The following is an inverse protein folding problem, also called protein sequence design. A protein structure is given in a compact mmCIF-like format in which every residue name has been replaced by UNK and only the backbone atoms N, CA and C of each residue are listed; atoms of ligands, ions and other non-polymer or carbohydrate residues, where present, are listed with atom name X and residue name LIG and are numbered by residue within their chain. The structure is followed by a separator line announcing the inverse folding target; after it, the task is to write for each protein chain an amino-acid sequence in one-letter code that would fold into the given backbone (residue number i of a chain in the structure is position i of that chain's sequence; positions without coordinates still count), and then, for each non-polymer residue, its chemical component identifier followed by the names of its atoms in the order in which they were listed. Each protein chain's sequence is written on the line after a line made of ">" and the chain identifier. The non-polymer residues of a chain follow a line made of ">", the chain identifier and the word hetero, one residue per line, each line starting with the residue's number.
data_IF_117967841521
#
_entry.id   IF_117967841521
#
_cell.length_a   1.000
_cell.length_b   1.000
_cell.length_c   1.000
_cell.angle_alpha   90.00
_cell.angle_beta   90.00
_cell.angle_gamma   90.00
#
_symmetry.space_group_name_H-M   'P 1'
#
loop_
_entity.id
_entity.type
_entity.pdbx_description
1 polymer ?
#
# COMPACT_ATOMS: atom_id res chain seq x y z
N UNK A 1 -7.44 -61.89 -32.03
CA UNK A 1 -7.20 -60.68 -32.21
C UNK A 1 -7.85 -59.63 -31.98
N UNK A 2 -7.07 -58.75 -31.30
CA UNK A 2 -7.00 -57.68 -30.26
C UNK A 2 -7.23 -56.26 -31.34
N UNK A 3 -8.60 -55.98 -31.49
CA UNK A 3 -8.76 -54.41 -32.52
C UNK A 3 -7.29 -53.41 -31.96
N UNK A 4 -6.59 -53.15 -32.55
CA UNK A 4 -6.03 -52.10 -32.39
C UNK A 4 -6.75 -50.95 -32.62
N UNK A 5 -7.17 -49.91 -31.67
CA UNK A 5 -8.13 -48.68 -31.91
C UNK A 5 -6.81 -47.79 -32.75
N UNK A 6 -7.10 -47.49 -33.71
CA UNK A 6 -6.30 -46.36 -34.61
C UNK A 6 -6.56 -45.21 -33.72
N UNK A 7 -6.09 -44.37 -32.81
CA UNK A 7 -6.24 -42.89 -32.15
C UNK A 7 -5.80 -41.90 -33.19
N UNK A 8 -6.71 -41.38 -33.64
CA UNK A 8 -7.18 -40.35 -35.14
C UNK A 8 -5.72 -39.62 -34.70
N UNK A 9 -4.93 -38.99 -35.26
CA UNK A 9 -3.63 -38.02 -35.23
C UNK A 9 -4.45 -36.86 -34.73
N UNK A 10 -5.41 -36.85 -34.96
CA UNK A 10 -5.93 -35.18 -33.74
C UNK A 10 -6.11 -35.61 -32.33
N UNK A 11 -6.33 -36.84 -32.14
CA UNK A 11 -5.89 -37.28 -30.53
C UNK A 11 -4.79 -37.19 -30.29
N UNK A 12 -3.67 -37.24 -31.14
CA UNK A 12 -2.13 -37.42 -30.86
C UNK A 12 -1.94 -35.87 -30.66
N UNK A 13 -2.12 -34.96 -31.58
CA UNK A 13 -1.90 -33.40 -32.13
C UNK A 13 -2.16 -32.64 -30.14
N UNK A 14 -3.70 -33.58 -29.84
CA UNK A 14 -4.25 -32.69 -28.76
C UNK A 14 -3.12 -33.40 -27.57
N UNK A 15 -2.89 -34.58 -27.57
CA UNK A 15 -2.24 -34.95 -26.39
C UNK A 15 -1.12 -34.39 -26.43
N UNK A 16 -0.21 -34.01 -27.72
CA UNK A 16 1.24 -33.35 -27.82
C UNK A 16 1.32 -32.11 -27.21
N UNK A 17 0.09 -31.18 -27.74
CA UNK A 17 -0.33 -30.04 -27.62
C UNK A 17 -0.36 -29.79 -25.88
N UNK A 18 -1.27 -30.49 -25.52
CA UNK A 18 -1.50 -30.77 -23.45
C UNK A 18 -0.02 -31.14 -22.99
N UNK A 19 0.87 -31.89 -23.53
CA UNK A 19 2.12 -32.34 -23.06
C UNK A 19 2.95 -31.35 -23.13
N UNK A 20 2.97 -30.74 -24.13
CA UNK A 20 3.58 -29.53 -24.49
C UNK A 20 3.45 -28.15 -23.79
N UNK A 21 2.09 -27.76 -23.62
CA UNK A 21 1.68 -27.25 -22.59
C UNK A 21 2.00 -27.58 -20.97
N UNK A 22 2.01 -28.88 -20.83
CA UNK A 22 2.55 -29.50 -19.31
C UNK A 22 4.05 -29.31 -19.02
N UNK A 23 4.50 -29.56 -20.34
CA UNK A 23 6.11 -29.47 -20.32
C UNK A 23 6.39 -27.89 -20.08
N UNK A 24 6.35 -27.13 -20.36
CA UNK A 24 6.29 -25.64 -20.56
C UNK A 24 5.39 -24.68 -19.22
N UNK A 25 4.76 -25.33 -18.20
CA UNK A 25 4.34 -24.82 -17.03
C UNK A 25 5.43 -25.95 -16.08
N UNK A 26 6.10 -26.07 -16.56
CA UNK A 26 8.02 -26.38 -15.05
C UNK A 26 7.48 -25.58 -13.79
N UNK A 27 7.44 -25.44 -13.24
CA UNK A 27 7.41 -25.11 -11.93
C UNK A 27 8.07 -24.28 -11.32
N UNK A 28 9.15 -23.88 -12.04
CA UNK A 28 10.50 -23.28 -11.48
C UNK A 28 10.63 -21.96 -11.96
N UNK A 29 9.58 -21.97 -13.50
CA UNK A 29 10.44 -20.84 -14.42
C UNK A 29 8.79 -19.52 -14.03
N UNK A 30 9.30 -18.79 -13.78
CA UNK A 30 9.12 -17.02 -13.56
C UNK A 30 7.67 -17.01 -14.62
N UNK A 31 6.32 -16.94 -14.72
CA UNK A 31 5.02 -17.12 -15.58
C UNK A 31 5.01 -15.94 -16.79
N UNK A 32 5.78 -14.98 -15.88
CA UNK A 32 5.82 -13.62 -17.23
C UNK A 32 6.89 -14.19 -18.35
N UNK A 33 6.33 -15.03 -19.13
CA UNK A 33 6.61 -14.99 -20.35
C UNK A 33 6.01 -14.21 -20.90
N UNK A 34 6.55 -14.10 -22.14
CA UNK A 34 5.93 -12.50 -23.08
C UNK A 34 5.24 -13.24 -24.22
N UNK A 35 4.13 -14.15 -23.13
CA UNK A 35 2.87 -14.85 -24.54
C UNK A 35 1.74 -14.03 -24.01
N UNK A 36 1.03 -14.01 -25.30
CA UNK A 36 -0.13 -13.80 -24.59
C UNK A 36 -1.31 -14.46 -24.13
N UNK A 37 -1.90 -14.44 -22.90
CA UNK A 37 -3.46 -15.59 -22.69
C UNK A 37 -4.02 -14.48 -22.35
N UNK A 38 -5.45 -15.41 -22.47
CA UNK A 38 -6.77 -14.87 -22.87
C UNK A 38 -7.18 -15.57 -21.86
N UNK A 39 -8.33 -14.86 -20.76
CA UNK A 39 -9.14 -14.71 -20.07
C UNK A 39 -10.60 -15.44 -20.38
N UNK A 40 -11.16 -16.34 -19.94
CA UNK A 40 -11.84 -17.19 -20.42
C UNK A 40 -13.72 -16.36 -20.66
N UNK A 41 -13.12 -15.05 -20.95
CA UNK A 41 -13.95 -13.64 -21.79
C UNK A 41 -13.73 -13.70 -23.01
N UNK A 42 -12.29 -13.87 -23.31
CA UNK A 42 -11.50 -13.49 -24.40
C UNK A 42 -11.14 -12.25 -24.38
N UNK A 43 -10.70 -11.52 -23.32
CA UNK A 43 -9.57 -10.37 -22.66
C UNK A 43 -8.52 -10.77 -22.94
N UNK A 44 -7.40 -9.96 -23.66
CA UNK A 44 -5.76 -10.21 -23.39
C UNK A 44 -5.47 -10.04 -21.75
N UNK A 45 -4.99 -10.62 -21.11
CA UNK A 45 -4.79 -11.14 -19.64
C UNK A 45 -3.07 -11.76 -19.74
N UNK A 46 -1.97 -10.82 -20.31
CA UNK A 46 -1.03 -11.21 -20.38
C UNK A 46 0.05 -9.83 -19.31
N UNK A 47 1.25 -10.41 -18.87
CA UNK A 47 1.97 -9.21 -17.89
C UNK A 47 3.09 -9.66 -18.73
N UNK A 48 4.53 -8.60 -18.99
CA UNK A 48 5.05 -8.50 -19.37
C UNK A 48 6.46 -8.36 -18.72
N UNK A 49 7.74 -8.39 -18.16
CA UNK A 49 8.50 -8.24 -17.42
C UNK A 49 8.50 -6.51 -17.70
N UNK A 50 8.17 -5.95 -19.01
CA UNK A 50 8.04 -4.58 -18.95
C UNK A 50 7.60 -4.06 -17.99
N UNK A 51 6.46 -4.36 -17.72
CA UNK A 51 4.94 -4.13 -16.80
C UNK A 51 5.70 -3.90 -15.85
N UNK A 52 6.60 -3.97 -14.69
CA UNK A 52 7.05 -4.06 -14.00
C UNK A 52 8.58 -2.60 -13.81
N UNK A 53 8.59 -2.47 -14.96
CA UNK A 53 9.35 -1.37 -15.05
C UNK A 53 8.70 -0.10 -14.06
N UNK A 54 9.75 0.58 -12.90
CA UNK A 54 9.19 1.81 -12.90
C UNK A 54 8.91 3.18 -14.13
N UNK A 55 9.00 3.12 -15.05
CA UNK A 55 8.67 4.14 -15.85
C UNK A 55 7.45 3.88 -16.62
N UNK A 56 7.11 2.49 -16.51
CA UNK A 56 5.79 2.00 -16.97
C UNK A 56 4.50 2.49 -15.76
N UNK A 57 4.54 2.56 -14.55
CA UNK A 57 3.95 3.13 -13.65
C UNK A 57 3.51 4.60 -13.91
N UNK A 58 4.18 5.10 -14.33
CA UNK A 58 4.26 6.61 -14.55
C UNK A 58 3.18 6.78 -15.94
N UNK A 59 3.25 6.40 -16.61
CA UNK A 59 3.06 6.02 -17.89
C UNK A 59 1.03 6.40 -17.93
N UNK A 60 0.37 7.36 -18.53
CA UNK A 60 -0.68 7.62 -18.38
C UNK A 60 -1.72 7.74 -19.70
N UNK A 61 -2.89 7.30 -20.29
CA UNK A 61 -3.28 7.36 -21.16
C UNK A 61 -4.01 8.69 -21.03
N UNK A 62 -4.74 9.52 -21.72
CA UNK A 62 -5.81 10.10 -21.45
C UNK A 62 -7.00 9.81 -20.66
N UNK A 63 -7.53 8.99 -21.07
CA UNK A 63 -8.38 7.84 -20.05
C UNK A 63 -8.06 7.29 -19.28
N UNK A 64 -7.34 6.92 -18.99
CA UNK A 64 -6.89 6.13 -17.59
C UNK A 64 -6.26 7.50 -16.59
N UNK A 65 -6.06 8.42 -17.54
CA UNK A 65 -5.50 9.28 -15.94
C UNK A 65 -7.15 10.05 -15.75
N UNK A 66 -7.51 10.33 -16.98
CA UNK A 66 -9.21 10.96 -15.97
C UNK A 66 -9.61 9.68 -14.97
N UNK A 67 -9.78 8.57 -14.90
CA UNK A 67 -10.25 7.81 -13.86
C UNK A 67 -9.68 7.84 -12.87
N UNK A 68 -8.01 7.91 -12.89
CA UNK A 68 -7.05 8.00 -12.10
C UNK A 68 -7.51 8.89 -10.97
N UNK A 69 -7.11 10.07 -12.08
CA UNK A 69 -7.85 11.27 -10.74
C UNK A 69 -9.25 11.40 -10.48
N UNK A 70 -10.21 10.44 -11.14
CA UNK A 70 -11.76 10.45 -10.37
C UNK A 70 -11.53 9.48 -9.33
N UNK A 71 -10.87 8.76 -9.53
CA UNK A 71 -11.02 7.60 -8.49
C UNK A 71 -9.80 7.94 -7.21
N UNK A 72 -8.71 8.71 -7.76
CA UNK A 72 -8.39 9.59 -6.65
C UNK A 72 -9.26 10.57 -5.80
N UNK A 73 -10.08 10.90 -6.11
CA UNK A 73 -10.76 12.59 -5.62
C UNK A 73 -12.21 11.15 -4.72
N UNK A 74 -12.56 9.96 -5.23
CA UNK A 74 -13.06 9.35 -4.33
C UNK A 74 -12.31 8.67 -3.01
N UNK A 75 -11.37 8.24 -3.49
CA UNK A 75 -10.73 7.35 -2.34
C UNK A 75 -9.80 8.44 -1.32
N UNK A 76 -9.91 9.93 -1.68
CA UNK A 76 -9.83 11.11 -0.87
C UNK A 76 -10.39 11.17 -0.14
N UNK A 77 -12.15 11.27 -0.23
CA UNK A 77 -13.32 11.66 -0.14
C UNK A 77 -13.72 10.35 1.26
N UNK A 78 -13.03 9.20 1.10
CA UNK A 78 -13.52 7.84 1.34
C UNK A 78 -12.34 7.92 3.04
N UNK A 79 -11.22 8.30 2.46
CA UNK A 79 -10.34 8.50 3.50
C UNK A 79 -10.62 9.81 4.66
N UNK A 80 -11.47 10.66 3.91
CA UNK A 80 -11.65 11.92 5.33
C UNK A 80 -13.18 11.25 5.75
N UNK A 81 -13.60 10.99 5.25
CA UNK A 81 -14.89 9.55 6.10
C UNK A 81 -14.20 8.94 7.20
N UNK A 82 -12.98 7.90 7.00
CA UNK A 82 -12.98 7.18 7.56
C UNK A 82 -12.01 8.07 8.69
N UNK A 83 -11.05 8.95 8.47
CA UNK A 83 -10.50 10.22 9.24
C UNK A 83 -11.57 10.47 10.45
N UNK A 84 -12.93 10.58 9.71
CA UNK A 84 -13.86 11.06 11.13
C UNK A 84 -14.19 10.20 12.38
N UNK A 85 -14.04 8.95 11.78
CA UNK A 85 -14.52 7.66 12.76
C UNK A 85 -13.21 7.64 13.36
N UNK A 86 -11.95 7.80 13.17
CA UNK A 86 -10.15 8.13 14.09
C UNK A 86 -10.63 9.44 14.75
N UNK A 87 -11.53 10.72 14.33
CA UNK A 87 -11.47 11.37 14.97
C UNK A 87 -12.15 11.25 16.41
N UNK A 88 -12.89 10.32 16.33
CA UNK A 88 -14.55 9.86 17.51
C UNK A 88 -13.17 8.99 18.00
N UNK A 89 -12.43 8.40 17.69
CA UNK A 89 -11.30 7.65 18.46
C UNK A 89 -10.00 8.78 19.25
N UNK A 90 -10.08 9.92 18.51
CA UNK A 90 -9.17 10.49 19.57
C UNK A 90 -9.24 10.49 21.16
N UNK A 91 -10.33 10.49 21.43
CA UNK A 91 -10.43 10.32 23.46
C UNK A 91 -9.45 9.16 23.93
N UNK A 92 -8.86 8.57 23.14
CA UNK A 92 -7.43 7.56 23.68
C UNK A 92 -6.40 8.00 23.20
N UNK A 93 -6.19 9.40 22.42
CA UNK A 93 -5.14 9.94 21.90
C UNK A 93 -4.13 10.35 23.13
N UNK A 94 -2.74 9.82 23.12
CA UNK A 94 -1.62 10.24 24.07
C UNK A 94 -1.33 11.33 24.01
N UNK A 95 -1.42 12.56 24.95
CA UNK A 95 -0.66 13.41 24.56
C UNK A 95 0.96 13.84 25.00
N UNK A 96 1.49 13.56 24.02
CA UNK A 96 3.50 13.92 24.08
C UNK A 96 3.90 15.06 23.77
N UNK A 97 3.78 15.95 25.05
CA UNK A 97 3.80 17.11 25.21
C UNK A 97 2.83 18.05 24.31
N UNK A 98 3.03 18.92 23.27
CA UNK A 98 2.39 19.53 22.42
C UNK A 98 1.59 18.48 21.38
N UNK A 99 2.42 17.69 20.69
CA UNK A 99 2.24 16.83 20.19
C UNK A 99 1.33 15.52 20.80
N UNK A 100 0.24 15.22 19.41
CA UNK A 100 -0.73 14.02 20.41
C UNK A 100 -0.50 12.95 19.15
N UNK A 101 -0.54 11.71 20.21
CA UNK A 101 0.23 10.40 19.48
C UNK A 101 -1.37 10.29 18.42
N UNK A 102 -1.38 10.17 17.63
CA UNK A 102 -2.94 10.45 16.94
C UNK A 102 -3.26 8.59 16.43
N UNK A 103 -4.49 8.65 16.83
CA UNK A 103 -5.30 7.14 16.07
C UNK A 103 -5.55 6.84 14.96
N UNK A 104 -4.85 7.18 13.92
CA UNK A 104 -5.08 7.85 12.70
C UNK A 104 -5.08 6.06 11.95
N UNK A 105 -6.18 5.18 12.29
CA UNK A 105 -6.55 3.53 11.97
C UNK A 105 -6.97 3.58 10.98
N UNK A 106 -8.17 3.72 10.17
CA UNK A 106 -8.96 3.83 9.10
C UNK A 106 -8.36 4.39 7.99
N UNK A 107 -8.07 5.77 8.10
CA UNK A 107 -7.89 6.67 7.18
C UNK A 107 -6.56 5.74 6.38
N UNK A 108 -4.92 5.48 7.15
CA UNK A 108 -4.45 4.90 6.45
C UNK A 108 -4.69 3.66 6.00
N UNK A 109 -6.16 2.74 6.33
CA UNK A 109 -6.30 1.89 5.49
C UNK A 109 -6.75 1.97 4.17
N UNK A 110 -7.56 2.86 3.96
CA UNK A 110 -7.91 3.17 3.10
C UNK A 110 -7.00 3.67 2.15
N UNK A 111 -6.11 4.92 2.39
CA UNK A 111 -4.95 5.20 1.40
C UNK A 111 -4.24 4.14 1.27
N UNK A 112 -3.86 2.91 1.65
CA UNK A 112 -3.26 1.96 1.06
C UNK A 112 -4.08 0.63 0.47
N UNK A 113 -5.40 0.89 0.20
CA UNK A 113 -6.40 0.39 -0.47
C UNK A 113 -6.79 0.98 -2.02
N UNK A 114 -6.17 2.09 -1.88
CA UNK A 114 -6.28 3.15 -2.76
C UNK A 114 -5.03 2.80 -3.98
N UNK A 115 -3.65 2.63 -3.23
CA UNK A 115 -2.70 2.28 -4.37
C UNK A 115 -2.63 1.14 -5.24
N UNK A 116 -3.26 -0.19 -4.70
CA UNK A 116 -3.75 -0.95 -6.38
C UNK A 116 -4.60 -0.16 -7.12
N UNK A 117 -5.27 0.42 -7.03
CA UNK A 117 -5.98 1.14 -7.84
C UNK A 117 -5.50 2.56 -8.59
N UNK A 118 -4.97 3.17 -7.56
CA UNK A 118 -5.00 4.85 -8.16
C UNK A 118 -3.21 4.92 -8.63
N UNK A 119 -2.49 4.00 -7.85
CA UNK A 119 -1.17 3.87 -8.25
C UNK A 119 -0.25 4.52 -7.25
N UNK A 120 0.85 4.62 -7.55
CA UNK A 120 1.91 5.17 -6.78
C UNK A 120 2.07 7.06 -6.54
N UNK A 121 1.48 8.01 -8.12
CA UNK A 121 1.97 8.90 -7.46
C UNK A 121 0.23 9.63 -7.28
N UNK A 122 -0.53 9.14 -7.51
CA UNK A 122 -1.60 9.10 -6.81
C UNK A 122 -2.25 8.61 -5.42
N UNK A 123 -1.40 7.66 -4.90
CA UNK A 123 -1.40 7.06 -3.69
C UNK A 123 -0.98 8.19 -2.78
N UNK A 124 0.80 8.41 -3.34
CA UNK A 124 1.33 9.70 -2.67
C UNK A 124 0.24 10.82 -2.80
N UNK A 125 -0.56 11.85 -3.86
CA UNK A 125 -0.83 12.81 -3.48
C UNK A 125 -1.96 12.66 -2.65
N UNK A 126 -2.39 11.21 -2.30
CA UNK A 126 -3.21 11.16 -1.27
C UNK A 126 -3.15 10.79 0.17
N UNK A 127 -2.28 10.64 0.20
CA UNK A 127 -1.06 10.57 1.36
C UNK A 127 -0.69 11.72 2.08
N UNK A 128 -0.38 12.45 1.27
CA UNK A 128 -0.02 13.67 1.52
C UNK A 128 -1.13 14.75 1.56
N UNK A 129 -1.81 14.92 1.06
CA UNK A 129 -3.11 15.89 1.38
C UNK A 129 -4.48 15.44 2.44
N UNK A 130 -4.57 14.56 2.51
CA UNK A 130 -5.30 13.72 3.39
C UNK A 130 -4.93 14.40 5.14
N UNK A 131 -3.92 14.16 5.63
CA UNK A 131 -3.58 15.16 6.85
C UNK A 131 -3.91 16.32 6.78
N UNK A 132 -3.96 17.08 6.00
CA UNK A 132 -4.05 18.41 5.60
C UNK A 132 -5.48 19.15 5.88
N UNK A 133 -6.25 17.58 5.11
CA UNK A 133 -7.44 17.70 5.09
C UNK A 133 -8.02 17.47 6.65
N UNK A 134 -7.37 16.99 7.27
CA UNK A 134 -8.23 16.19 8.69
C UNK A 134 -7.51 17.25 9.70
N UNK A 135 -6.45 18.19 8.90
CA UNK A 135 -6.48 19.52 10.57
C UNK A 135 -7.41 20.64 10.50
N UNK A 136 -8.31 20.20 9.10
CA UNK A 136 -8.91 21.81 8.62
C UNK A 136 -10.20 21.46 9.06
N UNK A 137 -10.80 20.16 9.39
CA UNK A 137 -12.11 19.61 9.80
C UNK A 137 -11.69 19.37 11.40
N UNK A 138 -10.91 18.86 12.33
CA UNK A 138 -9.97 18.93 13.59
C UNK A 138 -9.02 19.53 13.78
N UNK A 139 -8.77 20.45 14.05
CA UNK A 139 -7.63 21.77 14.36
C UNK A 139 -6.66 21.23 15.79
N UNK A 140 -7.15 19.72 16.31
CA UNK A 140 -6.78 19.45 17.60
C UNK A 140 -4.80 19.20 17.29
N UNK A 141 -4.35 19.11 15.79
CA UNK A 141 -2.86 18.93 15.64
C UNK A 141 -1.93 20.18 15.40
N UNK A 142 -1.07 20.38 15.99
CA UNK A 142 0.12 20.95 15.54
C UNK A 142 0.26 21.08 13.74
N UNK A 143 0.40 22.32 12.84
CA UNK A 143 1.17 21.96 11.21
C UNK A 143 2.09 21.40 11.76
N UNK A 144 3.19 21.29 12.35
CA UNK A 144 4.79 20.71 12.35
C UNK A 144 4.07 18.91 12.48
N UNK A 145 3.07 19.13 13.21
CA UNK A 145 2.48 17.17 13.11
C UNK A 145 2.35 16.96 12.16
N UNK A 146 1.41 17.76 11.49
CA UNK A 146 0.24 17.34 10.35
C UNK A 146 1.66 17.37 8.75
N UNK A 147 2.37 18.36 8.69
CA UNK A 147 3.65 18.05 8.08
C UNK A 147 4.09 16.67 8.27
N UNK A 148 4.83 16.49 9.44
CA UNK A 148 5.18 14.97 9.47
C UNK A 148 4.40 13.89 9.36
N UNK A 149 3.49 14.11 9.33
CA UNK A 149 2.33 13.08 9.21
C UNK A 149 2.31 12.44 7.83
N UNK A 150 1.95 13.65 6.88
CA UNK A 150 1.90 13.94 5.60
C UNK A 150 3.13 13.40 4.36
N UNK A 151 4.50 13.60 4.76
CA UNK A 151 5.52 12.91 5.03
C UNK A 151 5.56 11.46 5.45
N UNK A 152 5.68 11.28 6.40
CA UNK A 152 5.64 9.69 6.64
C UNK A 152 4.20 9.50 6.01
N UNK A 153 3.31 9.33 5.98
CA UNK A 153 2.13 8.39 4.78
C UNK A 153 2.54 8.42 3.39
N UNK A 154 3.17 9.83 2.88
CA UNK A 154 3.37 9.58 1.68
C UNK A 154 5.26 8.65 1.74
N UNK A 155 5.88 8.70 2.46
CA UNK A 155 7.74 7.70 2.14
C UNK A 155 6.53 6.13 2.35
N UNK A 156 5.91 5.65 3.29
CA UNK A 156 5.28 4.25 3.47
C UNK A 156 4.45 3.74 2.26
N UNK A 157 4.08 4.93 1.60
CA UNK A 157 3.09 4.43 0.16
C UNK A 157 4.08 4.22 -0.95
N UNK A 158 5.13 5.10 -0.72
CA UNK A 158 6.09 4.87 -1.78
C UNK A 158 7.39 3.63 -1.33
N UNK A 159 7.26 3.49 -0.32
CA UNK A 159 8.15 2.25 -0.05
C UNK A 159 7.37 0.62 -0.51
N UNK A 160 5.75 0.86 0.10
CA UNK A 160 4.97 0.18 -0.01
C UNK A 160 5.27 -0.64 -1.30
N UNK A 161 4.60 0.61 -2.32
CA UNK A 161 4.71 0.27 -4.08
C UNK A 161 5.75 -0.32 -4.22
N UNK A 162 7.26 0.45 -4.03
CA UNK A 162 8.44 0.14 -4.55
C UNK A 162 8.47 -1.70 -4.26
N UNK A 163 8.63 -1.69 -2.78
CA UNK A 163 9.15 -2.94 -2.32
C UNK A 163 7.56 -4.12 -2.84
N UNK A 164 6.74 -4.07 -2.83
CA UNK A 164 5.46 -4.32 -3.13
C UNK A 164 4.97 -4.88 -5.01
N UNK A 165 5.08 -3.64 -5.02
CA UNK A 165 4.69 -4.16 -6.94
C UNK A 165 6.40 -4.04 -7.73
N UNK A 166 7.10 -3.32 -7.74
CA UNK A 166 8.30 -3.76 -8.42
C UNK A 166 9.40 -4.92 -7.74
N UNK A 167 9.80 -4.64 -6.22
CA UNK A 167 10.91 -5.54 -5.93
C UNK A 167 10.49 -7.16 -6.17
N UNK A 168 9.09 -7.39 -5.01
CA UNK A 168 8.46 -8.02 -5.43
C UNK A 168 8.03 -9.29 -6.69
N UNK A 169 7.56 -7.89 -7.65
CA UNK A 169 6.85 -7.88 -9.18
C UNK A 169 5.57 -8.64 -8.50
N UNK A 170 4.95 -8.19 -7.90
CA UNK A 170 3.50 -8.43 -7.57
C UNK A 170 2.55 -7.53 -8.54
N UNK A 171 1.63 -8.28 -9.10
CA UNK A 171 1.26 -7.68 -10.18
C UNK A 171 -0.24 -7.06 -9.56
N UNK A 172 -0.90 -5.89 -9.65
CA UNK A 172 -2.24 -5.49 -9.16
C UNK A 172 -3.42 -5.57 -10.17
N UNK A 173 -3.13 -6.90 -11.00
CA UNK A 173 -4.03 -6.96 -12.21
C UNK A 173 -3.85 -8.18 -11.99
N UNK A 174 -2.98 -9.68 -11.88
CA UNK A 174 -3.19 -11.08 -12.14
C UNK A 174 -2.71 -11.66 -10.78
N UNK A 175 -3.18 -12.97 -10.24
CA UNK A 175 -2.69 -13.87 -9.61
C UNK A 175 -1.15 -14.37 -10.05
N UNK A 176 -0.75 -14.95 -9.60
CA UNK A 176 0.30 -15.88 -10.25
C UNK A 176 -0.63 -17.11 -9.92
N UNK A 177 -0.18 -18.00 -11.08
CA UNK A 177 -1.23 -19.25 -10.89
C UNK A 177 0.02 -20.18 -10.23
N UNK A 178 1.00 -20.24 -9.49
CA UNK A 178 1.41 -21.15 -8.77
C UNK A 178 0.74 -20.15 -7.35
N UNK A 179 -0.21 -20.74 -6.84
CA UNK A 179 -0.01 -20.30 -5.07
C UNK A 179 0.49 -20.29 -4.32
N UNK A 180 1.68 -20.62 -4.33
CA UNK A 180 2.66 -20.85 -3.23
C UNK A 180 3.56 -19.35 -3.48
N UNK A 181 3.61 -19.66 -5.19
CA UNK A 181 4.34 -18.31 -5.40
C UNK A 181 4.02 -17.13 -4.94
N UNK A 182 2.19 -16.66 -5.56
CA UNK A 182 1.52 -15.82 -5.35
C UNK A 182 1.73 -15.24 -3.88
N UNK A 183 1.29 -16.23 -2.90
CA UNK A 183 1.45 -15.96 -1.26
C UNK A 183 2.40 -15.73 -0.87
N UNK A 184 3.88 -15.99 -1.23
CA UNK A 184 5.07 -15.57 -0.67
C UNK A 184 5.34 -14.26 -1.32
N UNK A 185 4.78 -13.64 -2.85
CA UNK A 185 4.85 -12.38 -3.25
C UNK A 185 4.08 -11.44 -2.89
N UNK A 186 3.06 -11.46 -1.98
CA UNK A 186 1.89 -11.24 -1.16
C UNK A 186 2.62 -11.18 -0.06
N UNK A 187 2.95 -11.76 0.80
CA UNK A 187 3.06 -11.75 2.48
C UNK A 187 4.40 -11.34 2.42
N UNK A 188 5.18 -12.08 2.08
CA UNK A 188 6.36 -11.35 2.61
C UNK A 188 6.84 -9.47 2.43
N UNK A 189 6.65 -9.33 0.96
CA UNK A 189 6.63 -7.74 1.46
C UNK A 189 5.74 -7.01 2.22
N UNK A 190 4.65 -7.66 2.86
CA UNK A 190 3.90 -6.77 3.90
C UNK A 190 4.73 -6.80 5.04
N UNK A 191 5.07 -7.95 5.48
CA UNK A 191 5.44 -8.51 6.68
C UNK A 191 6.84 -7.55 6.70
N UNK A 192 7.84 -7.24 5.86
CA UNK A 192 9.11 -6.38 5.75
C UNK A 192 7.75 -4.96 6.15
N UNK A 193 7.59 -4.60 4.79
CA UNK A 193 6.82 -3.11 5.17
C UNK A 193 6.28 -2.98 6.63
N UNK A 194 5.61 -3.58 7.20
CA UNK A 194 4.76 -4.15 8.30
C UNK A 194 6.23 -3.42 9.55
N UNK A 195 7.43 -4.00 9.62
CA UNK A 195 8.16 -3.48 10.38
C UNK A 195 9.06 -2.43 9.72
N UNK A 196 9.08 -2.00 8.91
CA UNK A 196 9.94 -0.83 7.79
C UNK A 196 9.01 0.67 8.51
N UNK A 197 7.55 0.65 7.95
CA UNK A 197 6.46 1.20 8.41
C UNK A 197 6.59 1.96 9.58
N UNK A 198 6.55 1.05 10.48
CA UNK A 198 6.54 1.26 12.01
C UNK A 198 7.70 1.94 12.57
N UNK A 199 8.95 1.57 12.45
CA UNK A 199 10.37 2.04 11.90
C UNK A 199 10.32 3.71 11.85
N UNK A 200 9.82 3.81 10.43
CA UNK A 200 9.98 4.91 9.84
C UNK A 200 8.63 5.93 10.99
N UNK A 201 7.60 5.66 10.97
CA UNK A 201 6.81 6.45 11.54
C UNK A 201 7.23 6.79 13.40
N UNK A 202 7.88 6.14 13.87
CA UNK A 202 8.34 6.27 15.27
C UNK A 202 9.65 7.24 15.14
N UNK A 203 10.17 6.70 13.76
CA UNK A 203 11.49 7.79 13.84
C UNK A 203 11.43 9.37 13.55
N UNK A 204 10.06 9.45 12.52
CA UNK A 204 9.53 10.79 11.94
C UNK A 204 8.55 11.44 12.93
N UNK A 205 7.88 10.30 13.98
CA UNK A 205 7.49 11.39 15.27
C UNK A 205 8.40 11.85 15.93
N UNK A 206 9.52 10.76 16.43
CA UNK A 206 10.61 11.13 17.44
C UNK A 206 11.40 12.49 17.26
N UNK A 207 11.46 13.09 15.41
CA UNK A 207 12.52 13.73 14.49
C UNK A 207 10.49 14.97 15.54
N UNK A 208 9.99 14.66 15.10
CA UNK A 208 8.49 16.43 15.23
C UNK A 208 8.94 16.62 16.74
N UNK A 209 8.81 15.80 17.29
CA UNK A 209 9.38 16.06 19.23
C UNK A 209 10.92 17.18 19.24
N UNK A 210 11.48 16.70 18.28
CA UNK A 210 13.09 17.07 18.45
C UNK A 210 12.57 18.26 18.09
N UNK A 211 12.02 18.85 16.90
CA UNK A 211 12.06 19.95 16.46
C UNK A 211 11.20 21.06 16.94
N UNK A 212 9.85 20.24 17.53
CA UNK A 212 9.13 20.92 18.32
C UNK A 212 9.83 21.52 19.89
N UNK A 213 10.44 21.17 20.54
CA UNK A 213 11.16 21.46 21.75
C UNK A 213 12.56 22.34 21.30
N UNK A 214 13.33 22.49 19.95
CA UNK A 214 13.85 23.27 19.09
C UNK A 214 13.89 24.58 19.02
N UNK A 215 12.47 24.70 18.45
CA UNK A 215 11.46 25.87 17.79
C UNK A 215 11.06 26.37 19.42
N UNK A 216 10.38 26.06 20.01
CA UNK A 216 10.41 26.54 21.24
C UNK A 216 10.58 27.26 22.27
N UNK A 217 12.42 27.57 21.85
CA UNK A 217 13.12 28.56 22.59
C UNK A 217 12.44 30.15 21.73
N UNK A 218 12.23 30.28 20.77
CA UNK A 218 11.44 31.23 19.76
C UNK A 218 10.10 32.08 20.39
N UNK A 219 9.13 31.20 21.57
CA UNK A 219 8.01 32.09 21.74
C UNK A 219 8.15 32.02 23.20
N UNK A 220 8.71 32.74 24.07
CA UNK A 220 8.18 33.15 25.22
C UNK A 220 6.64 33.24 25.48
N UNK A 221 5.84 33.02 26.82
CA UNK A 221 5.16 33.81 27.12
C UNK A 221 3.88 32.78 26.53
N UNK A 222 3.62 31.87 27.61
CA UNK A 222 2.37 31.21 27.87
C UNK A 222 2.22 29.88 28.84
N UNK A 223 2.36 29.65 30.01
CA UNK A 223 2.49 28.77 30.71
C UNK A 223 1.53 27.36 30.02
N UNK A 224 2.04 26.30 29.38
CA UNK A 224 1.83 24.57 28.93
C UNK A 224 3.03 23.88 29.68
N UNK A 225 2.73 22.87 30.68
CA UNK A 225 3.60 21.78 30.84
C UNK A 225 4.51 21.03 30.05
N UNK A 226 5.76 21.19 29.89
CA UNK A 226 6.80 21.34 28.82
C UNK A 226 7.41 20.06 29.13
N UNK A 227 7.19 18.57 28.59
CA UNK A 227 8.19 17.70 27.72
C UNK A 227 9.78 18.04 27.64
N UNK A 228 10.46 18.46 28.61
CA UNK A 228 12.05 18.47 28.71
C UNK A 228 12.54 17.02 27.94
N UNK A 229 13.99 17.54 26.66
CA UNK A 229 14.39 16.15 25.79
C UNK A 229 14.73 15.57 26.58
N UNK A 230 14.94 15.92 28.01
CA UNK A 230 15.75 15.20 29.07
C UNK A 230 14.82 13.99 29.70
N UNK A 231 13.29 14.37 29.36
CA UNK A 231 12.40 13.82 29.93
C UNK A 231 11.67 12.73 28.83
N UNK A 232 12.65 12.72 27.31
CA UNK A 232 12.16 11.63 26.23
C UNK A 232 13.02 10.31 26.99
N UNK A 233 11.71 9.58 27.77
CA UNK A 233 12.26 8.21 28.44
C UNK A 233 12.04 6.97 27.20
N UNK A 234 12.61 6.18 27.34
CA UNK A 234 12.66 5.14 26.55
C UNK A 234 10.71 4.36 26.58
N UNK A 235 10.13 4.62 27.47
CA UNK A 235 8.65 4.68 27.73
C UNK A 235 7.67 5.50 26.57
N UNK A 236 8.24 6.46 26.52
CA UNK A 236 7.53 7.45 25.60
C UNK A 236 7.45 6.90 24.03
N UNK A 237 8.93 6.68 23.57
CA UNK A 237 9.45 6.08 22.56
C UNK A 237 8.53 4.45 22.26
N UNK A 238 8.27 3.63 23.37
CA UNK A 238 8.14 2.63 23.46
C UNK A 238 6.37 2.61 22.96
N UNK A 239 5.56 3.82 24.08
CA UNK A 239 4.14 3.87 23.60
C UNK A 239 4.13 4.36 22.15
N UNK A 240 5.01 5.49 21.35
CA UNK A 240 4.81 5.74 19.99
C UNK A 240 4.84 4.33 18.83
N UNK A 241 6.31 3.46 19.63
CA UNK A 241 6.19 2.35 18.69
C UNK A 241 5.42 1.11 18.97
N UNK A 242 4.46 1.38 20.36
CA UNK A 242 3.60 -0.30 20.01
C UNK A 242 1.92 0.25 19.48
N UNK A 243 1.87 1.74 19.11
CA UNK A 243 0.52 2.59 18.63
C UNK A 243 1.25 2.10 17.01
N UNK A 244 2.00 2.60 16.61
CA UNK A 244 2.46 2.45 14.99
C UNK A 244 2.20 0.90 14.74
N UNK A 245 2.98 -0.08 15.51
CA UNK A 245 3.24 -1.42 15.38
C UNK A 245 1.72 -1.44 15.09
N UNK A 246 0.47 -1.38 15.96
CA UNK A 246 -0.83 -1.61 15.54
C UNK A 246 -1.44 -0.79 14.35
N UNK A 247 -1.28 0.09 14.37
CA UNK A 247 -1.21 0.89 13.12
C UNK A 247 -1.40 -0.31 12.02
N UNK A 248 0.20 -0.41 11.65
CA UNK A 248 0.57 -1.34 10.38
C UNK A 248 0.17 -2.54 10.25
N UNK A 249 -0.20 -2.70 11.55
CA UNK A 249 -0.31 -4.15 11.67
C UNK A 249 -2.38 -4.59 11.07
N UNK A 250 -2.67 -3.25 11.29
CA UNK A 250 -4.63 -3.11 11.00
C UNK A 250 -4.03 -2.84 9.29
N UNK A 251 -3.37 -1.94 9.07
CA UNK A 251 -3.26 -1.80 7.74
C UNK A 251 -2.98 -2.42 6.44
N UNK A 252 -1.49 -3.23 7.08
CA UNK A 252 -1.15 -4.12 5.95
C UNK A 252 -2.08 -5.74 5.93
N UNK A 253 -2.67 -5.76 7.28
CA UNK A 253 -3.62 -7.23 7.03
C UNK A 253 -4.89 -6.85 6.47
N UNK A 254 -5.34 -5.88 6.26
CA UNK A 254 -6.22 -5.55 5.54
C UNK A 254 -5.88 -5.18 4.05
N UNK A 255 -4.90 -4.71 3.66
CA UNK A 255 -4.52 -4.73 2.38
C UNK A 255 -4.09 -6.07 2.45
N UNK A 256 -3.89 -6.75 2.85
CA UNK A 256 -3.28 -8.28 2.71
C UNK A 256 -4.94 -9.06 1.44
N UNK A 257 -5.92 -8.66 2.33
CA UNK A 257 -7.24 -9.30 2.26
C UNK A 257 -7.82 -8.57 1.12
N UNK A 258 -7.63 -7.25 1.29
CA UNK A 258 -8.89 -6.45 -0.13
C UNK A 258 -7.97 -6.56 -1.12
N UNK A 259 -6.83 -6.29 -1.44
CA UNK A 259 -6.33 -6.01 -2.57
C UNK A 259 -6.13 -7.13 -4.08
N UNK A 260 -6.66 -8.36 -3.36
CA UNK A 260 -6.94 -9.35 -3.94
C UNK A 260 -8.10 -8.54 -5.18
N UNK A 261 -9.02 -7.98 -4.21
CA UNK A 261 -10.56 -7.83 -4.90
C UNK A 261 -10.30 -6.34 -5.66
N UNK A 262 -9.22 -5.80 -5.70
CA UNK A 262 -9.13 -4.74 -6.53
C UNK A 262 -8.41 -5.04 -7.93
N UNK A 263 -8.04 -5.89 -7.88
CA UNK A 263 -7.23 -5.98 -9.67
C UNK A 263 -8.63 -6.71 -10.26
N UNK A 264 -9.54 -6.78 -10.44
CA UNK A 264 -10.35 -6.45 -11.54
C UNK A 264 -10.73 -4.94 -11.95
N UNK A 265 -10.74 -4.07 -10.83
CA UNK A 265 -11.00 -3.29 -11.45
C UNK A 265 -9.64 -2.51 -12.62
N UNK A 266 -8.58 -2.79 -11.74
CA UNK A 266 -7.09 -2.23 -12.84
C UNK A 266 -7.46 -3.21 -14.15
N UNK A 267 -7.97 -4.11 -14.18
CA UNK A 267 -7.82 -5.19 -15.57
C UNK A 267 -8.78 -4.56 -16.55
N UNK A 268 -10.16 -4.28 -16.11
CA UNK A 268 -10.77 -3.26 -16.73
C UNK A 268 -10.48 -1.93 -17.37
N UNK A 269 -9.35 -1.37 -16.70
CA UNK A 269 -9.12 0.04 -17.30
C UNK A 269 -7.22 -0.14 -17.56
N UNK A 270 -7.22 -1.02 -18.24
CA UNK A 270 -5.51 -1.03 -18.45
C UNK A 270 -5.46 -0.18 -19.79
#
# INVERSE_FOLDING_TARGET
>A
MKNKEKKSQKDFDLLTEANEAKKEHSETQDHYHDKKHYDAKGNIDYITREDFRIRNHFKYTRRNLILKISLTALFLALSVAAAAIDMALEIIAIPIGQLRLSTRFIDVVVIFLALPVVGPLFGMLIAFVEPWIHLMIDPNHLPLQILVDAITNTIIVLTTWFVFYIAFKNSPIHKDPNKKIDLYKRTIPLIIMFFVSTIIATLLFVFALFIQEKNMVIHTDHDHDHIQWENLNWTIIGVVLGMNFLRFAIAYTTFFFIEVRMRPINHRYR
#
